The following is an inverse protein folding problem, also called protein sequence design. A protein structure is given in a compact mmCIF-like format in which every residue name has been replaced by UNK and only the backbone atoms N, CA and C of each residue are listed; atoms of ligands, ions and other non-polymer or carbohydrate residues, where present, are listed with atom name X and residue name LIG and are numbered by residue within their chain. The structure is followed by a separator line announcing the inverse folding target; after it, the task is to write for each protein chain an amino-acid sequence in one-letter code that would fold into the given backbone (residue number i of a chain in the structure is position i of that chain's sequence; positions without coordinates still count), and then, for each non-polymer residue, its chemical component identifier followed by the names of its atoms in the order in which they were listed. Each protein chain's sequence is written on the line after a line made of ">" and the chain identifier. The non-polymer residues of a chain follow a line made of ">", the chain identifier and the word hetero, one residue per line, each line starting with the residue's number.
data_IF_346621147905
#
_entry.id   IF_346621147905
#
_cell.length_a   1.000
_cell.length_b   1.000
_cell.length_c   1.000
_cell.angle_alpha   90.00
_cell.angle_beta   90.00
_cell.angle_gamma   90.00
#
_symmetry.space_group_name_H-M   'P 1'
#
loop_
_entity.id
_entity.type
_entity.pdbx_description
1 polymer ?
#
# COMPACT_ATOMS: atom_id res chain seq x y z
N UNK A 1 -55.63 50.27 -13.09
CA UNK A 1 -54.47 49.71 -12.49
C UNK A 1 -53.90 48.53 -12.21
N UNK A 2 -53.37 48.02 -13.69
CA UNK A 2 -53.23 46.48 -13.98
C UNK A 2 -51.87 45.83 -13.36
N UNK A 3 -52.08 44.97 -12.42
CA UNK A 3 -50.59 44.99 -12.06
C UNK A 3 -50.23 43.45 -12.42
N UNK A 4 -50.32 43.25 -13.64
CA UNK A 4 -49.97 42.01 -13.92
C UNK A 4 -48.60 41.31 -13.76
N UNK A 5 -48.87 40.63 -12.47
CA UNK A 5 -47.37 39.68 -12.12
C UNK A 5 -47.36 38.66 -13.06
N UNK A 6 -46.21 38.78 -13.35
CA UNK A 6 -45.49 37.95 -14.51
C UNK A 6 -45.09 36.58 -14.17
N UNK A 7 -45.87 35.65 -13.86
CA UNK A 7 -45.49 34.15 -13.76
C UNK A 7 -44.29 33.87 -14.44
N UNK A 8 -43.27 33.93 -13.81
CA UNK A 8 -42.16 33.53 -14.57
C UNK A 8 -41.80 32.02 -14.21
N UNK A 9 -42.29 31.15 -14.80
CA UNK A 9 -42.61 29.88 -14.92
C UNK A 9 -41.22 28.85 -15.00
N UNK A 10 -40.97 29.01 -13.42
CA UNK A 10 -39.21 28.10 -13.63
C UNK A 10 -39.21 26.48 -14.33
N UNK A 11 -38.84 26.47 -15.27
CA UNK A 11 -38.78 25.29 -16.01
C UNK A 11 -37.22 25.17 -15.41
N UNK A 12 -37.43 24.33 -14.47
CA UNK A 12 -35.66 23.98 -14.17
C UNK A 12 -36.16 22.58 -13.69
N UNK A 13 -36.84 21.47 -14.24
CA UNK A 13 -36.82 20.46 -13.55
C UNK A 13 -36.13 19.15 -14.63
N UNK A 14 -35.55 19.89 -15.93
CA UNK A 14 -34.93 18.92 -16.69
C UNK A 14 -33.58 18.48 -16.50
N UNK A 15 -32.65 19.30 -15.08
CA UNK A 15 -31.40 18.94 -15.62
C UNK A 15 -30.99 18.22 -14.68
N UNK A 16 -31.45 17.51 -13.59
CA UNK A 16 -31.62 16.89 -12.19
C UNK A 16 -30.85 15.53 -12.98
N UNK A 17 -31.56 14.31 -14.04
CA UNK A 17 -31.54 13.49 -14.15
C UNK A 17 -30.25 13.15 -15.07
N UNK A 18 -29.60 13.44 -15.23
CA UNK A 18 -27.85 13.40 -15.79
C UNK A 18 -27.77 13.05 -14.82
N UNK A 19 -27.41 13.79 -13.85
CA UNK A 19 -26.19 13.62 -12.34
C UNK A 19 -25.98 12.60 -11.83
N UNK A 20 -27.11 11.68 -11.71
CA UNK A 20 -27.35 10.41 -11.42
C UNK A 20 -26.67 9.25 -11.89
N UNK A 21 -26.56 9.00 -12.96
CA UNK A 21 -26.01 8.40 -13.92
C UNK A 21 -24.05 8.26 -13.60
N UNK A 22 -23.84 8.77 -13.81
CA UNK A 22 -22.10 9.17 -13.68
C UNK A 22 -21.51 8.62 -12.46
N UNK A 23 -22.02 8.65 -10.89
CA UNK A 23 -21.79 8.36 -9.87
C UNK A 23 -22.04 6.90 -9.43
N UNK A 24 -23.22 6.40 -10.31
CA UNK A 24 -23.42 5.10 -10.19
C UNK A 24 -22.11 4.53 -10.86
N UNK A 25 -21.70 4.26 -12.07
CA UNK A 25 -20.43 4.27 -12.49
C UNK A 25 -18.86 4.25 -12.10
N UNK A 26 -18.29 5.42 -11.08
CA UNK A 26 -17.79 5.45 -10.59
C UNK A 26 -17.77 4.67 -9.46
N UNK A 27 -18.81 4.09 -8.66
CA UNK A 27 -19.04 3.29 -7.21
C UNK A 27 -18.77 1.80 -7.63
N UNK A 28 -18.76 1.60 -9.14
CA UNK A 28 -18.23 0.11 -9.65
C UNK A 28 -17.32 0.05 -10.13
N UNK A 29 -16.57 0.92 -10.20
CA UNK A 29 -14.82 0.83 -10.61
C UNK A 29 -14.08 0.88 -9.32
N UNK A 30 -14.59 0.91 -7.80
CA UNK A 30 -13.91 0.43 -6.86
C UNK A 30 -14.02 -0.99 -6.41
N UNK A 31 -13.24 -1.18 -7.08
CA UNK A 31 -12.32 -2.83 -7.05
C UNK A 31 -11.82 -2.97 -5.66
N UNK A 32 -12.59 -3.31 -4.44
CA UNK A 32 -12.32 -3.46 -3.31
C UNK A 32 -10.73 -3.78 -3.19
N UNK A 33 -10.04 -3.19 -2.71
CA UNK A 33 -8.72 -4.05 -2.85
C UNK A 33 -8.86 -5.05 -1.41
N UNK A 34 -8.67 -6.27 -1.56
CA UNK A 34 -8.63 -6.96 -0.77
C UNK A 34 -7.62 -7.04 -0.11
N UNK A 35 -6.69 -6.24 0.72
CA UNK A 35 -5.36 -6.43 1.82
C UNK A 35 -5.31 -7.86 2.15
N UNK A 36 -5.44 -8.81 1.90
CA UNK A 36 -5.52 -10.06 2.93
C UNK A 36 -4.50 -10.56 3.33
N UNK A 37 -2.87 -10.65 3.08
CA UNK A 37 -1.77 -10.90 3.27
C UNK A 37 -0.90 -10.04 3.61
N UNK A 38 -0.92 -9.92 4.96
CA UNK A 38 0.48 -8.97 5.40
C UNK A 38 1.55 -9.31 5.53
N UNK A 39 2.50 -9.03 4.86
CA UNK A 39 4.10 -9.85 4.64
C UNK A 39 5.27 -8.80 5.40
N UNK A 40 5.30 -8.85 6.42
CA UNK A 40 6.16 -8.19 7.62
C UNK A 40 7.69 -8.86 7.13
N UNK A 41 8.65 -7.60 7.12
CA UNK A 41 10.35 -8.33 6.83
C UNK A 41 10.84 -7.27 7.89
N UNK A 42 11.61 -8.23 8.77
CA UNK A 42 12.75 -7.26 9.62
C UNK A 42 13.70 -7.57 8.95
N UNK A 43 14.87 -6.65 8.58
CA UNK A 43 16.09 -6.58 8.29
C UNK A 43 17.59 -6.52 9.46
N UNK A 44 18.50 -7.22 9.82
CA UNK A 44 19.59 -6.82 10.78
C UNK A 44 20.65 -6.29 9.52
N UNK A 45 21.06 -5.00 9.81
CA UNK A 45 22.43 -5.02 8.49
C UNK A 45 23.49 -5.44 9.07
N UNK A 46 24.40 -5.80 8.60
CA UNK A 46 26.11 -6.22 8.35
C UNK A 46 26.45 -4.60 9.15
N UNK A 47 26.65 -3.88 8.37
CA UNK A 47 26.93 -2.33 8.58
C UNK A 47 25.75 -1.01 8.56
N UNK A 48 25.58 -0.23 9.64
CA UNK A 48 24.60 0.47 9.83
C UNK A 48 24.34 1.59 8.84
N UNK A 49 25.60 1.86 7.95
CA UNK A 49 25.83 3.11 7.20
C UNK A 49 24.92 2.27 6.03
N UNK A 50 24.68 1.59 5.95
CA UNK A 50 24.07 0.50 4.31
C UNK A 50 22.75 0.74 4.28
N UNK A 51 22.15 1.43 5.08
CA UNK A 51 20.56 1.78 5.82
C UNK A 51 20.38 2.46 4.65
N UNK A 52 20.31 3.10 3.92
CA UNK A 52 19.83 4.17 2.99
C UNK A 52 19.98 3.50 2.15
N UNK A 53 21.08 2.50 1.47
CA UNK A 53 21.36 1.37 0.09
C UNK A 53 20.44 0.46 0.09
N UNK A 54 20.00 -0.12 1.64
CA UNK A 54 18.77 -1.37 1.52
C UNK A 54 17.45 -0.55 1.21
N UNK A 55 17.08 0.24 2.19
CA UNK A 55 15.76 1.32 1.85
C UNK A 55 15.72 1.44 0.34
N UNK A 56 16.55 1.85 -0.30
CA UNK A 56 16.58 1.93 -2.22
C UNK A 56 16.68 1.14 -2.77
N UNK A 57 16.70 -0.32 -2.01
CA UNK A 57 16.39 -1.88 -2.82
C UNK A 57 15.05 -2.09 -2.32
N UNK A 58 14.68 -1.97 -0.87
CA UNK A 58 13.33 -2.83 -1.01
C UNK A 58 12.16 -1.80 -1.88
N UNK A 59 12.58 -0.26 -1.56
CA UNK A 59 11.90 0.45 -2.48
C UNK A 59 10.89 0.18 -4.03
N UNK A 60 12.42 -0.95 -4.87
CA UNK A 60 12.01 -1.09 -6.06
C UNK A 60 10.77 -2.21 -5.76
N UNK A 61 10.50 -2.92 -4.91
CA UNK A 61 9.63 -3.80 -5.26
C UNK A 61 8.39 -3.46 -5.19
N UNK A 62 7.76 -2.51 -4.73
CA UNK A 62 6.73 -1.49 -5.35
C UNK A 62 6.45 -1.98 -6.35
N UNK A 63 7.25 -2.11 -7.24
CA UNK A 63 6.47 -2.49 -8.99
C UNK A 63 6.01 -3.58 -9.36
N UNK A 64 6.25 -4.71 -8.25
CA UNK A 64 5.71 -5.83 -8.20
C UNK A 64 4.46 -5.56 -8.40
N UNK A 65 3.63 -6.45 -10.08
CA UNK A 65 2.75 -6.42 -9.92
C UNK A 65 1.63 -6.59 -8.81
N UNK A 66 1.98 -7.59 -7.96
CA UNK A 66 1.28 -8.30 -7.10
C UNK A 66 1.21 -7.32 -6.01
N UNK A 67 2.06 -6.90 -5.68
CA UNK A 67 2.23 -5.52 -4.47
C UNK A 67 1.14 -4.18 -4.16
N UNK A 68 0.28 -4.57 -2.93
CA UNK A 68 -1.04 -3.62 -2.63
C UNK A 68 -0.08 -2.57 -2.75
N UNK A 69 0.13 -2.63 -1.45
CA UNK A 69 0.77 -1.48 -0.95
C UNK A 69 2.31 -1.73 0.11
N UNK A 70 3.04 -0.81 -0.19
CA UNK A 70 4.05 -1.10 0.47
C UNK A 70 5.01 -0.09 1.57
N UNK A 71 5.59 0.00 2.73
CA UNK A 71 5.49 0.53 3.81
C UNK A 71 7.32 0.14 4.07
N UNK A 72 8.02 1.13 4.23
CA UNK A 72 9.55 0.80 4.65
C UNK A 72 9.72 2.05 5.60
N UNK A 73 10.05 1.03 6.61
CA UNK A 73 10.71 2.01 7.82
C UNK A 73 12.12 1.66 9.11
N UNK A 74 11.76 2.68 9.66
CA UNK A 74 12.98 2.32 10.72
C UNK A 74 12.82 2.11 11.69
N UNK A 75 13.27 1.92 13.12
CA UNK A 75 13.20 1.77 14.51
C UNK A 75 12.32 3.37 14.89
N UNK A 76 11.18 2.94 15.50
CA UNK A 76 10.46 4.17 15.61
C UNK A 76 11.07 4.86 17.43
N UNK A 77 11.12 6.25 17.55
CA UNK A 77 11.51 6.12 18.87
C UNK A 77 10.57 6.87 19.77
N UNK A 78 9.36 5.42 19.95
CA UNK A 78 8.77 5.52 20.76
C UNK A 78 9.28 5.23 22.27
N UNK A 79 9.03 5.15 23.46
CA UNK A 79 8.77 4.84 24.32
C UNK A 79 9.42 3.48 24.79
N UNK A 80 10.89 3.23 25.33
CA UNK A 80 11.09 1.80 25.68
C UNK A 80 10.35 0.84 26.55
N UNK A 81 9.99 0.19 26.28
CA UNK A 81 9.43 -1.06 26.65
C UNK A 81 9.89 -2.39 26.60
N UNK A 82 10.43 -3.32 27.13
CA UNK A 82 10.83 -4.85 27.46
C UNK A 82 10.30 -5.33 26.24
N UNK A 83 8.97 -5.04 26.05
CA UNK A 83 8.28 -6.13 24.61
C UNK A 83 8.56 -5.06 22.99
N UNK A 84 9.49 -4.36 23.31
CA UNK A 84 9.47 -3.55 21.80
C UNK A 84 10.95 -4.21 21.58
N UNK A 85 11.56 -4.80 20.70
CA UNK A 85 12.17 -5.35 19.70
C UNK A 85 12.91 -4.01 19.17
N UNK A 86 14.16 -3.36 19.19
CA UNK A 86 15.01 -1.76 18.48
C UNK A 86 15.91 -2.59 17.58
N UNK A 87 16.09 -4.12 17.79
CA UNK A 87 17.51 -4.80 17.16
C UNK A 87 17.74 -4.66 15.69
N UNK A 88 16.42 -4.67 15.08
CA UNK A 88 16.61 -4.42 13.46
C UNK A 88 17.08 -3.05 13.24
N UNK A 89 17.12 -2.97 11.98
CA UNK A 89 17.67 -1.86 10.84
C UNK A 89 16.76 -1.29 10.28
N UNK A 90 16.11 -2.10 9.36
CA UNK A 90 15.26 -1.51 8.30
C UNK A 90 13.85 -2.58 8.37
N UNK A 91 12.69 -2.26 8.19
CA UNK A 91 11.03 -2.92 7.90
C UNK A 91 10.42 -2.84 7.08
N UNK A 92 10.08 -3.82 6.09
CA UNK A 92 9.09 -3.79 4.75
C UNK A 92 7.95 -4.03 5.24
N UNK A 93 6.65 -3.64 4.90
CA UNK A 93 5.69 -3.98 5.15
C UNK A 93 5.06 -3.83 3.74
N UNK A 94 4.44 -5.48 3.49
CA UNK A 94 3.74 -5.74 1.80
C UNK A 94 2.54 -6.02 2.37
N UNK A 95 1.59 -5.53 1.21
CA UNK A 95 -0.20 -6.13 1.19
C UNK A 95 0.08 -6.46 -0.29
N UNK A 96 -0.64 -8.11 0.03
CA UNK A 96 -1.13 -8.88 -1.00
C UNK A 96 -2.64 -9.03 -1.29
N UNK A 97 -3.37 -8.80 -2.39
CA UNK A 97 -5.08 -9.60 -2.01
C UNK A 97 -4.98 -10.93 -1.31
N UNK A 98 -4.28 -11.50 -2.02
CA UNK A 98 -3.97 -13.27 -1.42
C UNK A 98 -2.89 -13.98 -1.61
N UNK A 99 -3.04 -15.15 -1.18
CA UNK A 99 -1.32 -16.24 -0.86
C UNK A 99 -1.12 -16.54 -2.01
N UNK A 100 -2.07 -16.12 -3.31
CA UNK A 100 -1.25 -16.40 -5.11
C UNK A 100 -0.55 -14.99 -5.05
N UNK A 101 -0.96 -13.96 -4.81
CA UNK A 101 -0.16 -12.84 -5.16
C UNK A 101 1.41 -12.78 -4.10
N UNK A 102 0.70 -13.14 -3.41
CA UNK A 102 2.32 -13.60 -2.31
C UNK A 102 3.41 -14.16 -3.11
N UNK A 103 3.00 -15.87 -3.69
CA UNK A 103 3.50 -16.54 -3.65
C UNK A 103 4.31 -16.10 -5.11
N UNK A 104 3.51 -15.52 -6.19
CA UNK A 104 3.52 -14.76 -7.40
C UNK A 104 5.23 -13.68 -7.06
N UNK A 105 4.70 -12.64 -5.96
CA UNK A 105 5.90 -12.08 -5.54
C UNK A 105 7.14 -12.91 -5.15
N UNK A 106 6.83 -14.19 -4.68
CA UNK A 106 8.67 -14.67 -4.34
C UNK A 106 9.30 -14.78 -5.52
N UNK A 107 8.98 -15.52 -6.78
CA UNK A 107 9.55 -15.79 -7.76
C UNK A 107 9.52 -14.38 -8.89
N UNK A 108 8.88 -13.72 -8.40
CA UNK A 108 9.08 -12.25 -9.52
C UNK A 108 10.57 -11.68 -10.00
N UNK A 109 10.93 -11.30 -10.87
CA UNK A 109 12.40 -10.88 -11.17
C UNK A 109 12.71 -9.97 -10.69
N UNK A 110 11.90 -9.42 -10.17
CA UNK A 110 12.61 -7.84 -9.60
C UNK A 110 12.58 -8.62 -8.23
N UNK A 111 11.96 -9.63 -7.32
CA UNK A 111 12.21 -9.75 -6.03
C UNK A 111 13.52 -10.50 -6.45
N UNK A 112 13.78 -11.48 -7.24
CA UNK A 112 15.03 -11.89 -7.22
C UNK A 112 15.85 -11.35 -7.40
N UNK A 113 15.88 -10.20 -8.22
CA UNK A 113 17.26 -9.07 -8.24
C UNK A 113 17.27 -8.06 -7.16
N UNK A 114 16.49 -8.08 -6.21
CA UNK A 114 16.73 -7.13 -5.01
C UNK A 114 17.30 -8.22 -3.84
N UNK A 115 17.04 -9.50 -3.99
CA UNK A 115 17.71 -10.88 -3.14
C UNK A 115 19.02 -10.84 -3.65
N UNK A 116 19.41 -10.90 -5.10
CA UNK A 116 20.85 -10.94 -5.76
C UNK A 116 21.76 -9.98 -5.17
N UNK A 117 21.31 -8.81 -5.53
CA UNK A 117 22.01 -6.92 -5.62
C UNK A 117 21.93 -6.63 -3.87
N UNK A 118 20.99 -6.82 -3.23
CA UNK A 118 21.02 -6.59 -1.41
C UNK A 118 20.87 -7.48 -0.48
N UNK A 119 20.97 -8.46 -0.69
CA UNK A 119 21.25 -9.72 0.26
C UNK A 119 22.45 -9.96 1.03
N UNK A 120 23.97 -9.23 0.55
CA UNK A 120 25.21 -9.21 1.01
C UNK A 120 24.51 -7.88 2.21
N UNK A 121 24.04 -7.15 2.24
CA UNK A 121 23.90 -5.77 3.27
C UNK A 121 23.21 -6.58 4.59
N UNK A 122 22.52 -7.71 4.58
CA UNK A 122 22.27 -7.88 5.92
C UNK A 122 22.67 -9.64 6.26
N UNK A 123 22.56 -9.80 7.81
CA UNK A 123 23.64 -10.56 8.87
C UNK A 123 22.18 -11.66 8.46
N UNK A 124 20.84 -11.03 9.21
CA UNK A 124 19.61 -11.52 9.63
C UNK A 124 18.06 -10.82 9.17
N UNK A 125 17.47 -11.64 8.52
CA UNK A 125 16.14 -11.51 7.94
C UNK A 125 14.82 -12.30 8.76
N UNK A 126 14.19 -11.48 8.98
CA UNK A 126 12.91 -12.27 9.56
C UNK A 126 11.06 -11.96 9.10
N UNK A 127 11.07 -12.30 8.74
CA UNK A 127 9.80 -12.70 7.85
C UNK A 127 8.16 -12.84 8.77
N UNK A 128 7.21 -12.23 9.09
CA UNK A 128 6.03 -12.75 9.83
C UNK A 128 5.20 -12.79 8.54
N UNK A 129 4.21 -13.67 8.02
CA UNK A 129 3.20 -13.57 7.58
C UNK A 129 1.85 -13.48 8.18
N UNK A 130 0.67 -12.34 8.41
CA UNK A 130 -0.59 -12.69 8.46
C UNK A 130 -1.51 -12.61 7.57
N UNK A 131 -3.17 -13.64 7.97
CA UNK A 131 -3.76 -13.55 6.93
C UNK A 131 -4.64 -12.63 7.96
N UNK A 132 -5.76 -11.14 7.30
CA UNK A 132 -6.46 -10.36 7.70
C UNK A 132 -7.69 -11.57 7.50
N UNK A 133 -8.46 -11.78 9.16
CA UNK A 133 -9.60 -12.22 9.79
C UNK A 133 -11.05 -11.09 9.67
#
# INVERSE_FOLDING_TARGET
>A
MNNKSSRRKFISTAVILTAGSTTMAETLSMKTKNNKIAHQVYFWLKNPEDRQKLIEGVNTLKKIKTVRQIHVGIVAGTEKREVIDTSWGVSLLLFFDDIAGEASYQTDPIHLDFVKNYSNLWNKVVIYDAEMV
#
